data_IF_618574153320
#
_entry.id   IF_618574153320
#
_cell.length_a   1.000
_cell.length_b   1.000
_cell.length_c   1.000
_cell.angle_alpha   90.00
_cell.angle_beta   90.00
_cell.angle_gamma   90.00
#
_symmetry.space_group_name_H-M   'P 1'
#
loop_
_entity.id
_entity.type
_entity.pdbx_description
1 polymer ?
#
# COMPACT_ATOMS: atom_id res chain seq x y z
N UNK A 1 -4.88 1.01 -11.69
CA UNK A 1 -4.15 1.36 -12.31
C UNK A 1 -2.88 0.89 -11.20
N UNK A 2 -2.13 0.35 -11.64
CA UNK A 2 -1.10 -0.18 -10.79
C UNK A 2 0.47 0.78 -10.66
N UNK A 3 0.44 1.31 -9.46
CA UNK A 3 1.85 2.41 -9.56
C UNK A 3 2.98 1.36 -9.20
N UNK A 4 3.87 1.36 -9.83
CA UNK A 4 5.18 0.66 -9.88
C UNK A 4 5.77 1.22 -8.98
N UNK A 5 6.60 0.71 -7.81
CA UNK A 5 7.43 0.85 -6.96
C UNK A 5 9.12 1.06 -7.33
N UNK A 6 9.73 2.39 -7.82
CA UNK A 6 11.28 2.46 -8.64
C UNK A 6 12.14 1.97 -7.54
N UNK A 7 12.35 1.62 -6.60
CA UNK A 7 12.84 1.34 -5.44
C UNK A 7 14.41 1.77 -5.64
N UNK A 8 13.90 2.85 -5.50
CA UNK A 8 15.24 3.99 -5.22
C UNK A 8 16.49 3.96 -4.35
N UNK A 9 15.84 3.28 -3.26
CA UNK A 9 17.31 3.17 -1.95
C UNK A 9 18.35 1.67 -2.96
N UNK A 10 17.51 0.68 -3.56
CA UNK A 10 18.56 -0.65 -4.13
C UNK A 10 19.06 0.20 -5.27
N UNK A 11 18.65 1.23 -5.97
CA UNK A 11 19.03 2.18 -7.44
C UNK A 11 20.49 3.14 -7.04
N UNK A 12 20.80 3.21 -5.73
CA UNK A 12 21.79 3.79 -5.18
C UNK A 12 22.61 2.80 -3.79
N UNK A 13 22.11 1.48 -3.30
CA UNK A 13 22.41 1.04 -2.21
C UNK A 13 24.37 0.91 -2.93
N UNK A 14 24.55 0.74 -4.04
CA UNK A 14 25.66 0.09 -4.41
C UNK A 14 26.86 1.52 -4.19
N UNK A 15 26.25 2.66 -4.37
CA UNK A 15 27.15 3.70 -4.22
C UNK A 15 27.08 4.47 -2.98
N UNK A 16 25.97 4.34 -2.31
CA UNK A 16 26.19 4.34 -0.52
C UNK A 16 27.14 3.22 -0.14
N UNK A 17 27.05 2.36 -0.37
CA UNK A 17 28.28 1.30 0.10
C UNK A 17 29.50 1.48 0.27
N UNK A 18 30.36 1.54 -0.98
CA UNK A 18 31.09 3.05 -1.72
C UNK A 18 31.53 4.06 -0.76
N UNK A 19 30.78 4.55 -0.65
CA UNK A 19 30.93 5.84 0.38
C UNK A 19 30.82 5.90 1.65
N UNK A 20 30.19 5.21 2.12
CA UNK A 20 30.32 4.58 3.46
C UNK A 20 31.93 3.45 4.10
N UNK A 21 32.08 2.91 2.94
CA UNK A 21 33.53 2.32 2.85
C UNK A 21 34.48 2.94 3.60
N UNK A 22 34.47 4.51 2.03
CA UNK A 22 35.34 5.50 2.00
C UNK A 22 35.27 6.18 3.15
N UNK A 23 34.05 6.04 4.70
CA UNK A 23 34.33 7.31 5.34
C UNK A 23 33.65 8.61 4.87
N UNK A 24 33.14 8.97 3.24
CA UNK A 24 32.96 10.22 3.29
C UNK A 24 31.14 10.36 3.54
N UNK A 25 31.42 11.20 4.79
CA UNK A 25 29.99 11.51 5.31
C UNK A 25 29.26 12.20 4.28
N UNK A 26 29.67 13.13 3.66
CA UNK A 26 29.36 14.34 2.79
C UNK A 26 28.72 13.59 1.85
N UNK A 27 29.58 12.82 0.91
CA UNK A 27 28.61 11.88 0.07
C UNK A 27 27.62 11.13 0.10
N UNK A 28 27.44 10.40 1.42
CA UNK A 28 26.67 9.43 2.00
C UNK A 28 25.46 10.48 2.41
N UNK A 29 25.54 11.79 3.14
CA UNK A 29 24.27 12.59 3.33
C UNK A 29 23.47 12.99 1.97
N UNK A 30 24.14 13.16 1.08
CA UNK A 30 23.80 13.49 -0.28
C UNK A 30 23.02 12.54 -0.84
N UNK A 31 23.53 11.25 -0.96
CA UNK A 31 22.78 10.26 -1.49
C UNK A 31 21.49 10.00 -0.79
N UNK A 32 21.81 9.94 0.71
CA UNK A 32 20.31 9.51 1.67
C UNK A 32 19.30 11.04 1.01
N UNK A 33 19.66 11.89 0.85
CA UNK A 33 18.89 13.37 0.07
C UNK A 33 18.07 12.95 -0.95
N UNK A 34 19.35 12.71 -1.88
CA UNK A 34 18.88 12.26 -3.35
C UNK A 34 17.79 11.25 -3.63
N UNK A 35 17.79 10.05 -2.84
CA UNK A 35 16.40 8.78 -2.42
C UNK A 35 15.62 9.46 -1.63
N UNK A 36 15.78 10.35 -1.23
CA UNK A 36 14.55 11.08 0.35
C UNK A 36 13.69 11.96 -0.57
N UNK A 37 14.37 12.70 -1.58
CA UNK A 37 13.78 13.87 -2.92
C UNK A 37 13.21 12.90 -3.56
N UNK A 38 13.61 12.03 -4.54
CA UNK A 38 13.12 11.51 -5.49
C UNK A 38 11.92 10.40 -5.07
N UNK A 39 12.13 10.07 -3.89
CA UNK A 39 10.76 9.21 -3.59
C UNK A 39 9.46 9.97 -2.98
N UNK A 40 10.18 11.43 -2.66
CA UNK A 40 8.80 12.11 -2.31
C UNK A 40 8.31 13.08 -3.08
N UNK A 41 9.23 13.12 -4.53
CA UNK A 41 8.66 13.84 -5.55
C UNK A 41 7.63 12.68 -6.19
N UNK A 42 8.11 11.07 -6.09
CA UNK A 42 7.45 10.24 -6.84
C UNK A 42 5.70 10.06 -5.83
N UNK A 43 5.97 10.10 -4.72
CA UNK A 43 4.84 10.14 -4.16
C UNK A 43 3.76 10.95 -4.29
N UNK A 44 4.57 11.92 -4.12
CA UNK A 44 3.41 12.95 -4.56
C UNK A 44 2.92 13.25 -6.23
N UNK A 45 3.36 13.28 -7.19
CA UNK A 45 3.06 12.71 -8.83
C UNK A 45 1.99 11.47 -8.57
N UNK A 46 2.01 10.15 -7.83
CA UNK A 46 1.20 9.21 -7.58
C UNK A 46 -0.24 9.95 -6.87
N UNK A 47 0.16 10.53 -5.89
CA UNK A 47 -1.13 10.92 -4.90
C UNK A 47 -2.01 11.73 -5.61
N UNK A 48 -1.42 12.71 -6.55
CA UNK A 48 -1.84 14.28 -6.64
C UNK A 48 -2.67 13.30 -8.25
N UNK A 49 -2.15 12.58 -9.02
CA UNK A 49 -3.21 11.57 -9.89
C UNK A 49 -4.00 10.85 -9.44
N UNK A 50 -3.84 10.07 -8.69
CA UNK A 50 -4.87 9.68 -7.91
C UNK A 50 -5.93 10.58 -7.37
N UNK A 51 -5.82 11.30 -6.50
CA UNK A 51 -6.90 12.29 -5.96
C UNK A 51 -7.49 12.80 -7.29
N UNK A 52 -7.21 13.43 -8.15
CA UNK A 52 -7.68 14.04 -9.66
C UNK A 52 -8.82 13.02 -10.28
N UNK A 53 -8.38 11.83 -10.46
CA UNK A 53 -8.96 10.78 -11.18
C UNK A 53 -9.92 10.35 -10.26
N UNK A 54 -10.15 10.15 -9.04
CA UNK A 54 -10.95 9.53 -8.29
C UNK A 54 -11.80 10.53 -7.17
N UNK A 55 -13.55 10.24 -6.81
CA UNK A 55 -14.11 10.97 -6.20
C UNK A 55 -14.09 10.28 -4.93
N UNK A 56 -12.97 9.53 -4.47
CA UNK A 56 -13.44 8.45 -3.26
C UNK A 56 -12.01 7.42 -3.57
N UNK A 57 -11.55 7.57 -2.12
CA UNK A 57 -10.14 7.05 -1.98
C UNK A 57 -10.47 6.29 -0.55
N UNK A 58 -10.30 5.25 -0.98
CA UNK A 58 -10.40 3.57 0.30
C UNK A 58 -8.76 3.17 0.59
N UNK A 59 -8.32 3.64 1.83
CA UNK A 59 -7.49 2.59 1.96
C UNK A 59 -7.26 1.67 3.53
N UNK A 60 -6.59 0.74 3.56
CA UNK A 60 -6.27 -0.24 4.74
C UNK A 60 -5.51 0.89 5.26
N UNK A 61 -5.90 0.13 6.21
CA UNK A 61 -4.65 0.75 8.49
C UNK A 61 -3.84 0.39 8.26
N UNK A 62 -3.01 -0.60 6.99
CA UNK A 62 -1.30 -1.20 7.12
C UNK A 62 -0.58 -0.32 8.29
N UNK A 63 -0.38 -0.81 8.96
CA UNK A 63 0.59 -0.46 10.62
C UNK A 63 2.05 -0.52 9.72
N UNK A 64 2.52 0.32 9.12
CA UNK A 64 3.83 0.56 8.34
C UNK A 64 4.80 0.41 9.82
N UNK A 65 4.76 0.37 10.90
CA UNK A 65 5.55 0.32 12.01
C UNK A 65 5.70 -1.57 12.41
N UNK A 66 4.38 -1.88 12.37
CA UNK A 66 5.00 -3.86 12.81
C UNK A 66 5.32 -4.01 11.48
N UNK A 67 5.30 -3.87 9.80
CA UNK A 67 6.30 -4.46 8.96
C UNK A 67 7.71 -3.97 9.15
N UNK A 68 7.96 -2.50 9.52
CA UNK A 68 9.60 -2.36 9.79
C UNK A 68 10.59 -2.76 10.39
N UNK A 69 9.62 -3.56 11.87
CA UNK A 69 10.26 -5.02 12.08
C UNK A 69 10.46 -6.28 11.16
N UNK A 70 10.06 -6.31 10.31
CA UNK A 70 10.13 -7.80 9.51
C UNK A 70 11.91 -7.66 8.69
N UNK A 71 11.99 -8.88 7.99
CA UNK A 71 12.71 -8.74 7.23
C UNK A 71 12.42 -7.76 6.02
N UNK A 72 11.39 -7.86 5.45
CA UNK A 72 10.85 -6.32 4.64
C UNK A 72 11.03 -5.17 4.94
N UNK A 73 11.64 -4.66 6.01
CA UNK A 73 11.95 -3.43 6.14
C UNK A 73 12.27 -2.61 5.48
N UNK A 74 13.27 -3.11 4.49
CA UNK A 74 14.09 -1.61 3.65
C UNK A 74 12.89 -1.80 2.37
N UNK A 75 12.25 -2.70 2.07
CA UNK A 75 11.36 -2.46 0.78
C UNK A 75 9.91 -1.78 1.52
N UNK A 76 9.37 -1.79 2.85
CA UNK A 76 8.01 -0.95 2.96
C UNK A 76 8.81 0.35 3.73
N UNK A 77 10.04 0.98 3.83
CA UNK A 77 10.52 2.16 4.11
C UNK A 77 10.99 2.81 2.47
N UNK A 78 11.19 1.88 1.53
CA UNK A 78 11.61 2.24 0.12
C UNK A 78 10.52 2.70 -0.77
N UNK A 79 8.98 1.71 -0.45
CA UNK A 79 7.65 2.00 -0.25
C UNK A 79 6.97 3.17 -0.30
N UNK A 80 7.67 3.62 1.00
CA UNK A 80 6.92 4.84 1.64
C UNK A 80 5.80 5.04 1.35
N UNK A 81 4.46 3.93 1.93
CA UNK A 81 3.76 3.80 2.04
C UNK A 81 2.61 4.74 3.17
N UNK A 82 3.57 5.29 4.28
CA UNK A 82 2.96 5.87 5.62
C UNK A 82 2.84 7.28 4.51
N UNK A 83 4.11 7.75 4.15
CA UNK A 83 3.95 9.29 3.57
C UNK A 83 2.79 9.03 2.01
N UNK A 84 2.70 7.99 1.66
CA UNK A 84 1.92 8.22 0.47
C UNK A 84 0.32 8.57 0.71
N UNK A 85 -0.12 7.39 2.36
CA UNK A 85 -1.04 7.65 2.91
C UNK A 85 -1.31 8.97 3.65
N UNK A 86 -0.63 9.63 3.92
CA UNK A 86 -0.54 11.15 4.46
C UNK A 86 -1.06 12.16 3.48
N UNK A 87 -0.21 11.91 2.40
CA UNK A 87 -0.35 12.61 1.01
C UNK A 87 -1.63 12.41 0.40
N UNK A 88 -2.13 11.25 0.56
CA UNK A 88 -3.77 11.31 -0.08
C UNK A 88 -4.61 11.81 1.10
N UNK A 89 -4.12 11.64 2.01
CA UNK A 89 -5.15 12.06 2.81
C UNK A 89 -5.64 13.68 2.79
N UNK A 90 -4.12 14.72 3.34
CA UNK A 90 -4.80 16.01 3.04
C UNK A 90 -4.96 16.56 1.63
N UNK A 91 -4.41 16.05 0.80
CA UNK A 91 -4.80 16.00 -0.78
C UNK A 91 -6.58 15.58 -1.37
N UNK A 92 -6.91 14.85 -1.22
CA UNK A 92 -8.46 13.99 -0.61
C UNK A 92 -9.34 15.76 0.07
N UNK A 93 -8.35 16.28 1.15
CA UNK A 93 -9.42 17.26 2.09
C UNK A 93 -9.32 18.57 1.22
N UNK A 94 -8.11 18.61 0.44
CA UNK A 94 -7.96 20.00 0.22
C UNK A 94 -9.03 19.83 -1.80
N UNK A 95 -9.02 18.61 -2.32
CA UNK A 95 -9.88 18.98 -3.64
C UNK A 95 -11.06 17.78 -3.29
N UNK A 96 -11.51 18.71 -2.02
CA UNK A 96 -13.11 17.20 -2.00
C UNK A 96 -13.64 16.30 -2.07
N UNK A 97 -12.44 15.30 -2.32
CA UNK A 97 -12.61 13.59 -2.41
C UNK A 97 -13.03 13.40 -0.80
N UNK A 98 -13.40 12.01 -0.95
CA UNK A 98 -13.64 11.67 0.30
C UNK A 98 -12.48 10.66 0.00
N UNK A 99 -11.67 10.34 1.57
CA UNK A 99 -11.09 9.82 1.91
C UNK A 99 -11.36 8.99 3.14
N UNK A 100 -11.18 7.48 3.12
CA UNK A 100 -11.60 6.86 3.99
C UNK A 100 -10.31 5.55 4.34
N UNK A 101 -10.22 5.52 5.68
CA UNK A 101 -8.99 4.34 6.28
C UNK A 101 -10.25 3.30 7.19
N UNK A 102 -9.78 1.93 6.29
CA UNK A 102 -10.77 0.86 6.85
C UNK A 102 -9.61 -0.11 7.19
N UNK A 103 -10.09 -0.55 8.33
CA UNK A 103 -9.45 -2.22 8.88
C UNK A 103 -8.98 -3.16 7.91
N UNK A 104 -7.99 -3.69 7.45
CA UNK A 104 -7.41 -4.32 6.26
C UNK A 104 -7.83 -5.93 7.04
N UNK A 105 -7.32 -6.15 7.93
CA UNK A 105 -7.68 -7.43 8.55
C UNK A 105 -8.63 -8.79 8.00
N UNK A 106 -7.76 -10.04 7.59
CA UNK A 106 -8.91 -10.74 6.32
C UNK A 106 -8.73 -10.66 4.74
N UNK A 107 -8.62 -9.46 4.25
CA UNK A 107 -9.27 -8.84 3.05
C UNK A 107 -8.56 -9.25 1.82
N UNK A 108 -7.49 -10.36 2.44
CA UNK A 108 -6.79 -11.02 1.68
C UNK A 108 -7.14 -12.25 1.47
N UNK A 109 -7.56 -13.08 2.34
CA UNK A 109 -8.32 -14.23 2.48
C UNK A 109 -9.72 -14.38 2.24
N UNK A 110 -10.58 -13.09 2.44
CA UNK A 110 -11.96 -13.66 2.31
C UNK A 110 -12.12 -13.22 0.56
N UNK A 111 -13.25 -14.25 0.21
CA UNK A 111 -13.60 -13.89 -1.63
C UNK A 111 -13.81 -12.43 -1.16
N UNK A 112 -13.99 -12.00 -2.63
CA UNK A 112 -14.31 -10.40 -2.87
C UNK A 112 -15.94 -10.69 -3.61
N UNK A 113 -16.42 -12.29 -3.84
CA UNK A 113 -17.00 -12.41 -4.72
C UNK A 113 -18.56 -12.61 -3.92
N UNK A 114 -17.89 -13.77 -2.60
CA UNK A 114 -19.19 -14.70 -1.77
C UNK A 114 -19.13 -14.28 -0.48
N UNK A 115 -17.52 -13.39 -0.49
CA UNK A 115 -17.35 -13.01 1.19
C UNK A 115 -17.11 -14.47 2.39
N UNK A 116 -17.03 -15.88 1.77
CA UNK A 116 -16.27 -16.36 2.34
C UNK A 116 -14.81 -16.95 2.43
N UNK A 117 -14.43 -17.56 3.71
CA UNK A 117 -13.14 -18.20 3.47
C UNK A 117 -12.88 -19.47 3.83
N UNK A 118 -12.54 -19.79 3.08
CA UNK A 118 -12.27 -21.24 2.12
C UNK A 118 -11.12 -22.11 2.93
N UNK A 119 -10.77 -23.43 2.32
CA UNK A 119 -9.95 -24.10 2.74
C UNK A 119 -8.37 -23.29 1.59
N UNK A 120 -9.22 -22.98 0.48
CA UNK A 120 -7.87 -22.72 -0.62
C UNK A 120 -7.50 -21.07 -0.14
N UNK A 121 -8.43 -20.64 0.37
CA UNK A 121 -7.81 -19.31 0.95
C UNK A 121 -6.52 -18.93 1.41
N UNK A 122 -5.54 -17.74 1.35
CA UNK A 122 -4.25 -17.36 1.40
C UNK A 122 -3.93 -17.22 2.77
N UNK A 123 -3.79 -18.40 3.84
CA UNK A 123 -3.72 -18.47 5.34
C UNK A 123 -2.43 -18.14 5.75
N UNK A 124 -2.30 -17.38 7.16
CA UNK A 124 -1.26 -17.32 7.17
C UNK A 124 -0.08 -16.75 6.45
N UNK A 125 1.51 -17.43 6.69
CA UNK A 125 3.05 -17.35 6.64
C UNK A 125 2.69 -18.28 5.13
N UNK A 126 2.47 -19.18 5.25
CA UNK A 126 2.24 -20.47 3.79
C UNK A 126 1.56 -19.33 2.92
N UNK A 127 0.81 -18.73 3.24
CA UNK A 127 -0.28 -18.22 2.07
C UNK A 127 0.23 -16.84 1.73
N UNK A 128 1.50 -16.30 2.48
CA UNK A 128 1.79 -15.28 1.73
C UNK A 128 2.98 -15.39 0.77
N UNK A 129 3.32 -16.53 -0.31
CA UNK A 129 3.44 -17.11 -1.39
C UNK A 129 2.83 -17.16 -2.98
N UNK A 130 1.08 -17.14 -2.30
CA UNK A 130 -0.19 -17.09 -3.39
C UNK A 130 -0.38 -16.42 -3.80
N UNK A 131 -0.11 -16.04 -4.89
CA UNK A 131 -0.94 -14.83 -5.19
C UNK A 131 -2.08 -14.79 -5.84
N UNK A 132 -2.32 -16.28 -7.27
CA UNK A 132 -3.27 -16.71 -7.35
C UNK A 132 -3.94 -17.94 -6.77
N UNK A 133 -5.33 -17.65 -6.55
CA UNK A 133 -6.10 -18.91 -5.48
C UNK A 133 -7.37 -18.88 -6.31
N UNK A 134 -8.18 -19.84 -5.91
CA UNK A 134 -10.02 -20.15 -6.96
C UNK A 134 -10.48 -20.12 -5.58
N UNK A 135 -11.91 -19.39 -5.08
CA UNK A 135 -12.77 -19.73 -3.82
C UNK A 135 -13.15 -21.36 -4.33
N UNK A 136 -13.17 -22.22 -3.27
CA UNK A 136 -14.06 -23.50 -2.92
C UNK A 136 -15.06 -23.39 -3.25
N UNK A 137 -15.89 -22.24 -2.50
CA UNK A 137 -17.22 -21.95 -2.52
C UNK A 137 -18.16 -21.58 -3.73
N UNK A 138 -17.47 -20.64 -4.60
CA UNK A 138 -17.85 -19.77 -5.39
C UNK A 138 -17.32 -19.99 -6.96
N UNK A 139 -16.22 -21.01 -7.08
CA UNK A 139 -15.46 -20.95 -8.22
C UNK A 139 -14.56 -20.17 -8.46
N UNK A 140 -14.33 -18.74 -7.99
CA UNK A 140 -14.34 -17.35 -8.64
C UNK A 140 -12.97 -17.48 -8.62
N UNK A 141 -12.29 -17.30 -9.72
CA UNK A 141 -10.28 -16.85 -9.54
C UNK A 141 -9.98 -16.02 -9.26
N UNK A 142 -9.00 -15.74 -8.22
CA UNK A 142 -8.50 -14.05 -7.38
C UNK A 142 -7.41 -14.30 -8.03
N UNK A 143 -6.58 -12.89 -8.13
CA UNK A 143 -5.40 -12.41 -7.52
C UNK A 143 -5.71 -11.86 -6.18
N UNK A 144 -4.48 -11.98 -5.52
CA UNK A 144 -4.79 -12.42 -4.00
C UNK A 144 -4.92 -10.25 -3.43
N UNK A 145 -3.90 -9.72 -4.35
CA UNK A 145 -3.43 -8.14 -3.91
C UNK A 145 -4.81 -7.43 -4.69
N UNK A 146 -5.65 -8.11 -5.41
CA UNK A 146 -6.64 -7.78 -6.20
C UNK A 146 -8.18 -7.57 -5.30
N UNK A 147 -8.04 -8.97 -5.27
CA UNK A 147 -9.21 -9.51 -4.25
C UNK A 147 -9.07 -8.48 -2.29
N UNK A 148 -7.72 -8.27 -2.44
CA UNK A 148 -7.70 -7.25 -1.10
C UNK A 148 -8.77 -5.93 -1.51
N UNK A 149 -7.97 -5.35 -2.69
CA UNK A 149 -8.27 -4.31 -2.72
C UNK A 149 -10.19 -4.12 -2.64
N UNK A 150 -10.63 -4.79 -3.13
CA UNK A 150 -12.39 -5.15 -3.86
C UNK A 150 -12.64 -4.91 -2.36
N UNK A 151 -12.06 -5.90 -1.38
CA UNK A 151 -12.46 -6.09 0.09
C UNK A 151 -12.43 -4.95 0.84
N UNK A 152 -11.16 -4.05 0.81
CA UNK A 152 -11.24 -2.64 1.43
C UNK A 152 -12.38 -1.72 0.37
N UNK A 153 -12.46 -1.54 -0.42
CA UNK A 153 -13.94 -1.05 -1.23
C UNK A 153 -14.84 -1.36 -0.83
N UNK A 154 -15.39 -2.75 -0.60
CA UNK A 154 -16.80 -2.68 -0.06
C UNK A 154 -17.01 -2.35 1.26
N UNK A 155 -15.20 -2.69 1.79
CA UNK A 155 -15.71 -1.99 3.61
C UNK A 155 -16.04 -0.60 3.63
N UNK A 156 -15.49 -0.17 2.99
CA UNK A 156 -15.43 1.42 2.75
C UNK A 156 -16.19 2.29 2.11
N UNK A 157 -17.57 1.30 1.21
CA UNK A 157 -18.49 1.76 0.92
C UNK A 157 -19.94 1.42 2.03
N UNK A 158 -19.57 0.32 2.91
CA UNK A 158 -20.33 -0.51 3.75
C UNK A 158 -20.48 1.20 4.78
N UNK A 159 -19.05 1.56 5.18
CA UNK A 159 -18.86 2.52 6.57
C UNK A 159 -19.71 3.55 5.82
N UNK A 160 -19.49 4.37 4.85
CA UNK A 160 -20.10 5.52 3.86
C UNK A 160 -21.89 5.64 4.18
N UNK A 161 -22.05 4.56 3.70
CA UNK A 161 -23.71 3.66 4.09
C UNK A 161 -24.37 4.74 5.15
N UNK A 162 -23.32 3.08 6.12
CA UNK A 162 -24.11 3.24 7.70
C UNK A 162 -24.24 5.15 8.18
N UNK A 163 -22.74 6.23 7.51
CA UNK A 163 -23.24 7.25 7.71
C UNK A 163 -24.42 8.05 7.32
N UNK A 164 -24.62 8.03 6.38
CA UNK A 164 -25.56 7.98 5.59
C UNK A 164 -27.22 8.47 5.91
N UNK A 165 -27.69 6.43 6.70
CA UNK A 165 -28.69 6.69 7.52
C UNK A 165 -29.05 7.54 8.88
N UNK A 166 -27.77 7.94 9.43
CA UNK A 166 -27.99 8.72 10.46
C UNK A 166 -28.41 10.66 10.54
N UNK A 167 -28.85 10.54 9.49
CA UNK A 167 -29.53 11.92 9.10
C UNK A 167 -30.83 12.01 8.15
#
# INVERSE_FOLDING_TARGET
TVISNPKFYRKYEQKLCIAQRARNKKRVRALHAKIANSRKDHLHKASTKLVNENALIIVGDLSAKKLVKTKMAKSVLDTGFSALKTMLKYKCENAGVLFEEVQEAYTTQICSCCGEITSSSPKGRTGLGIREWECMSCGTAHDRDINSALNILALGHKRLAVGITLF
#
